data_IF_992355038816
#
_entry.id   IF_992355038816
#
_cell.length_a   1.000
_cell.length_b   1.000
_cell.length_c   1.000
_cell.angle_alpha   90.00
_cell.angle_beta   90.00
_cell.angle_gamma   90.00
#
_symmetry.space_group_name_H-M   'P 1'
#
loop_
_entity.id
_entity.type
_entity.pdbx_description
1 polymer ?
#
# COMPACT_ATOMS: atom_id res chain seq x y z
N UNK A 1 -26.59 6.61 17.52
CA UNK A 1 -25.97 7.48 18.57
C UNK A 1 -25.11 8.67 17.27
N UNK A 2 -25.53 9.76 17.89
CA UNK A 2 -25.08 10.56 16.77
C UNK A 2 -23.74 10.84 17.31
N UNK A 3 -23.00 11.71 16.17
CA UNK A 3 -21.23 11.71 16.21
C UNK A 3 -21.33 13.08 16.56
N UNK A 4 -21.68 13.65 18.09
CA UNK A 4 -21.52 15.24 18.50
C UNK A 4 -19.96 15.40 18.96
N UNK A 5 -19.27 14.93 19.26
CA UNK A 5 -18.02 14.68 19.87
C UNK A 5 -17.07 15.10 19.08
N UNK A 6 -16.33 16.66 19.40
CA UNK A 6 -15.46 17.08 18.46
C UNK A 6 -14.19 16.35 19.06
N UNK A 7 -14.13 16.05 20.28
CA UNK A 7 -12.49 15.17 20.51
C UNK A 7 -12.52 13.28 19.56
N UNK A 8 -13.70 13.05 19.93
CA UNK A 8 -13.52 11.42 18.99
C UNK A 8 -13.90 12.32 17.35
N UNK A 9 -13.68 13.03 16.80
CA UNK A 9 -13.34 13.43 15.23
C UNK A 9 -11.84 13.81 15.17
N UNK A 10 -11.35 14.41 16.58
CA UNK A 10 -9.81 14.75 16.02
C UNK A 10 -9.28 13.40 16.21
N UNK A 11 -9.47 12.76 16.95
CA UNK A 11 -8.37 11.71 17.26
C UNK A 11 -8.87 10.79 15.74
N UNK A 12 -10.18 10.12 16.20
CA UNK A 12 -10.16 9.47 14.34
C UNK A 12 -9.79 10.21 13.28
N UNK A 13 -9.57 11.34 13.37
CA UNK A 13 -8.74 12.14 12.18
C UNK A 13 -7.20 11.70 12.43
N UNK A 14 -6.60 11.52 13.69
CA UNK A 14 -5.65 11.58 13.53
C UNK A 14 -5.23 10.15 13.87
N UNK A 15 -6.24 9.09 13.98
CA UNK A 15 -6.10 7.78 13.68
C UNK A 15 -6.08 7.69 11.66
N UNK A 16 -6.94 8.53 11.27
CA UNK A 16 -6.83 8.47 9.54
C UNK A 16 -5.81 8.53 9.00
N UNK A 17 -5.40 9.55 9.66
CA UNK A 17 -3.88 10.54 9.28
C UNK A 17 -2.68 9.23 9.61
N UNK A 18 -2.49 8.62 10.26
CA UNK A 18 -1.42 7.26 10.65
C UNK A 18 -1.93 6.13 10.12
N UNK A 19 -2.94 5.57 9.24
CA UNK A 19 -2.96 5.00 8.69
C UNK A 19 -2.71 5.31 7.07
N UNK A 20 -2.78 6.35 6.65
CA UNK A 20 -2.83 6.87 5.11
C UNK A 20 -0.90 7.41 5.25
N UNK A 21 -0.81 8.09 6.08
CA UNK A 21 0.97 7.65 6.00
C UNK A 21 1.39 6.70 6.05
N UNK A 22 1.47 5.40 7.03
CA UNK A 22 2.02 4.22 6.93
C UNK A 22 1.76 3.56 5.60
N UNK A 23 0.36 3.36 4.50
CA UNK A 23 0.40 3.34 3.40
C UNK A 23 1.53 4.00 2.49
N UNK A 24 1.53 5.21 2.37
CA UNK A 24 2.38 6.57 1.73
C UNK A 24 3.88 5.76 1.94
N UNK A 25 3.98 5.05 3.56
CA UNK A 25 5.07 5.04 3.44
C UNK A 25 5.63 3.57 3.14
N UNK A 26 4.87 2.91 2.92
CA UNK A 26 4.62 1.55 2.27
C UNK A 26 5.37 1.87 0.60
N UNK A 27 5.02 2.49 -0.08
CA UNK A 27 5.23 2.47 -2.06
C UNK A 27 5.77 3.60 -1.75
N UNK A 28 6.22 4.57 -1.15
CA UNK A 28 6.74 6.25 -1.37
C UNK A 28 7.62 6.36 -0.64
N UNK A 29 7.81 6.01 0.52
CA UNK A 29 9.25 6.34 1.54
C UNK A 29 8.58 7.35 2.52
N UNK A 30 9.43 7.89 3.23
CA UNK A 30 9.49 8.50 4.26
C UNK A 30 8.97 9.70 4.25
N UNK A 31 8.95 10.24 2.83
CA UNK A 31 8.50 12.02 2.50
C UNK A 31 6.65 11.88 2.85
N UNK A 32 6.85 11.03 1.26
CA UNK A 32 5.30 11.18 1.02
C UNK A 32 4.56 10.37 2.68
N UNK A 33 4.93 9.47 3.30
CA UNK A 33 4.27 8.95 4.60
C UNK A 33 3.65 10.57 5.43
N UNK A 34 5.12 11.66 5.89
CA UNK A 34 4.77 12.44 6.30
C UNK A 34 3.78 13.98 5.88
N UNK A 35 3.88 13.67 4.21
CA UNK A 35 2.96 14.73 3.52
C UNK A 35 1.64 14.30 3.62
N UNK A 36 1.30 13.26 3.13
CA UNK A 36 0.17 12.25 3.74
C UNK A 36 -0.43 12.60 4.57
N UNK A 37 0.47 12.22 5.62
CA UNK A 37 -0.33 12.42 7.04
C UNK A 37 -0.66 13.83 7.59
N UNK A 38 0.13 14.76 7.30
CA UNK A 38 -0.33 16.13 7.46
C UNK A 38 -1.56 16.57 6.77
N UNK A 39 -1.58 15.83 5.53
CA UNK A 39 -2.70 16.63 4.27
C UNK A 39 -3.83 15.84 4.71
N UNK A 40 -3.73 14.52 5.26
CA UNK A 40 -5.15 13.60 5.59
C UNK A 40 -6.00 13.85 6.87
N UNK A 41 -4.77 14.41 7.89
CA UNK A 41 -5.50 14.69 9.13
C UNK A 41 -6.48 15.98 9.20
N UNK A 42 -5.91 17.43 8.44
CA UNK A 42 -6.86 18.36 8.48
C UNK A 42 -8.22 18.37 7.56
N UNK A 43 -7.77 17.09 6.14
CA UNK A 43 -8.91 17.05 5.83
C UNK A 43 -10.23 15.94 6.38
N UNK A 44 -9.94 14.52 6.96
CA UNK A 44 -10.69 13.90 7.47
C UNK A 44 -11.27 15.14 8.27
N UNK A 45 -10.68 16.24 9.05
CA UNK A 45 -11.01 16.35 10.09
C UNK A 45 -12.59 17.55 9.63
N UNK A 46 -12.02 18.01 8.76
CA UNK A 46 -12.87 19.12 8.11
C UNK A 46 -14.33 18.32 7.45
N UNK A 47 -13.89 17.04 6.78
CA UNK A 47 -15.25 16.35 6.69
C UNK A 47 -15.77 15.70 7.68
N UNK A 48 -15.69 15.42 8.26
CA UNK A 48 -16.50 15.34 9.75
C UNK A 48 -17.08 16.15 10.37
N UNK A 49 -16.38 17.67 10.57
CA UNK A 49 -16.96 18.75 11.25
C UNK A 49 -17.90 18.74 10.16
N UNK A 50 -17.99 18.98 8.91
CA UNK A 50 -18.73 19.29 7.48
C UNK A 50 -19.73 18.38 7.91
N UNK A 51 -20.32 17.08 7.94
CA UNK A 51 -21.02 16.08 8.29
C UNK A 51 -22.00 16.16 9.34
N UNK A 52 -20.79 16.20 10.11
CA UNK A 52 -21.33 16.55 11.59
C UNK A 52 -22.78 17.96 11.92
N UNK A 53 -22.89 18.77 11.09
CA UNK A 53 -23.39 20.12 10.85
C UNK A 53 -25.17 19.72 9.91
N UNK A 54 -24.52 18.59 9.54
CA UNK A 54 -26.05 18.43 8.45
C UNK A 54 -26.98 17.47 9.11
N UNK A 55 -28.36 17.57 8.79
CA UNK A 55 -29.14 16.55 9.29
C UNK A 55 -29.01 14.95 8.06
N UNK A 56 -29.08 13.73 8.87
CA UNK A 56 -28.81 12.68 7.85
C UNK A 56 -29.62 12.36 7.03
N UNK A 57 -31.18 13.02 7.07
CA UNK A 57 -32.40 12.79 6.10
C UNK A 57 -32.26 13.56 5.33
N UNK A 58 -31.52 15.01 5.47
CA UNK A 58 -31.36 15.92 4.22
C UNK A 58 -30.07 15.86 3.81
N UNK A 59 -29.10 15.01 4.04
CA UNK A 59 -27.81 15.39 3.71
C UNK A 59 -27.37 15.07 1.78
N UNK A 60 -27.02 16.28 1.59
CA UNK A 60 -26.41 16.33 0.23
C UNK A 60 -25.16 15.59 0.21
N UNK A 61 -24.20 15.85 1.09
CA UNK A 61 -23.12 14.54 0.98
C UNK A 61 -23.52 13.18 0.43
N UNK A 62 -24.47 12.62 0.47
CA UNK A 62 -24.85 11.03 0.03
C UNK A 62 -24.25 10.73 -1.49
N UNK A 63 -24.88 12.06 -2.02
CA UNK A 63 -24.60 11.85 -3.95
C UNK A 63 -23.08 12.23 -4.19
N UNK A 64 -22.64 12.65 -3.40
CA UNK A 64 -21.03 12.99 -3.24
C UNK A 64 -20.21 11.94 -2.59
N UNK A 65 -20.76 11.33 -1.87
CA UNK A 65 -19.81 9.94 -1.15
C UNK A 65 -20.09 9.00 -2.34
N UNK A 66 -21.30 8.78 -3.38
CA UNK A 66 -21.75 7.96 -3.79
C UNK A 66 -20.54 8.06 -5.17
N UNK A 67 -20.75 9.76 -5.47
CA UNK A 67 -19.67 10.03 -6.68
C UNK A 67 -17.92 9.41 -6.62
N UNK A 68 -17.57 9.95 -4.94
CA UNK A 68 -16.21 9.55 -4.46
C UNK A 68 -16.31 7.66 -4.72
N UNK A 69 -17.18 7.38 -4.27
CA UNK A 69 -16.99 5.54 -4.36
C UNK A 69 -17.04 4.76 -5.99
N UNK A 70 -17.83 5.90 -6.90
CA UNK A 70 -18.07 5.22 -8.21
C UNK A 70 -16.43 5.65 -8.85
N UNK A 71 -15.88 6.41 -8.39
CA UNK A 71 -14.06 6.77 -8.32
C UNK A 71 -13.63 6.13 -8.21
N UNK A 72 -13.64 5.02 -6.89
CA UNK A 72 -13.17 4.40 -6.45
C UNK A 72 -13.12 2.92 -7.51
N UNK A 73 -14.05 2.20 -7.89
CA UNK A 73 -14.38 1.28 -8.74
C UNK A 73 -13.83 1.11 -10.05
N UNK A 74 -13.91 2.96 -10.58
CA UNK A 74 -13.31 3.15 -11.65
C UNK A 74 -11.81 3.08 -12.01
N UNK A 75 -11.42 3.55 -11.05
CA UNK A 75 -9.93 3.29 -10.94
C UNK A 75 -9.02 2.13 -10.39
N UNK A 76 -10.12 1.31 -9.93
CA UNK A 76 -9.59 0.22 -9.46
C UNK A 76 -9.23 -0.85 -10.85
N UNK A 77 -9.91 -0.66 -11.97
CA UNK A 77 -9.50 -2.03 -12.79
C UNK A 77 -8.51 -1.40 -13.33
N UNK A 78 -7.93 -0.08 -13.80
CA UNK A 78 -6.86 -0.11 -14.74
C UNK A 78 -5.80 -0.07 -13.70
N UNK A 79 -5.97 0.13 -12.54
CA UNK A 79 -5.14 0.11 -11.34
C UNK A 79 -4.38 -1.59 -11.46
N UNK A 80 -5.42 -2.46 -11.15
CA UNK A 80 -5.47 -3.76 -11.31
C UNK A 80 -4.23 -4.51 -12.28
N UNK A 81 -4.62 -4.08 -13.78
CA UNK A 81 -3.65 -4.10 -14.72
C UNK A 81 -2.49 -3.89 -15.00
N UNK A 82 -2.16 -2.63 -14.33
CA UNK A 82 -1.28 -1.98 -14.28
C UNK A 82 -0.09 -2.12 -13.06
N UNK A 83 -0.61 -2.38 -12.14
CA UNK A 83 0.43 -2.45 -10.74
C UNK A 83 0.08 -3.71 -9.57
N UNK A 84 -0.88 -4.14 -10.34
CA UNK A 84 -1.59 -5.68 -9.09
C UNK A 84 -2.44 -5.48 -8.35
N UNK A 85 -2.81 -6.05 -7.82
CA UNK A 85 -3.98 -6.74 -6.77
C UNK A 85 -3.70 -5.90 -5.70
N UNK A 86 -2.57 -5.47 -4.83
CA UNK A 86 -2.37 -5.20 -3.73
C UNK A 86 -2.65 -3.54 -3.89
N UNK A 87 -1.89 -2.84 -4.71
CA UNK A 87 -2.13 -0.96 -4.68
C UNK A 87 -3.30 -1.00 -4.85
N UNK A 88 -3.75 -1.74 -6.47
CA UNK A 88 -5.25 -1.36 -6.43
C UNK A 88 -6.28 -1.41 -5.66
N UNK A 89 -6.50 -2.41 -4.67
CA UNK A 89 -6.99 -2.47 -3.48
C UNK A 89 -7.08 -1.86 -2.36
N UNK A 90 -5.72 -1.17 -2.13
CA UNK A 90 -5.42 -0.06 -1.25
C UNK A 90 -6.04 1.43 -1.60
N UNK A 91 -5.98 1.83 -3.18
CA UNK A 91 -6.50 3.27 -3.45
C UNK A 91 -7.70 2.57 -3.25
N UNK A 92 -8.91 1.68 -3.75
CA UNK A 92 -10.38 1.01 -3.78
C UNK A 92 -10.38 1.39 -2.24
N UNK A 93 -9.93 0.72 -1.22
CA UNK A 93 -9.88 0.85 0.31
C UNK A 93 -9.76 2.75 0.29
N UNK A 94 -9.51 2.78 0.03
CA UNK A 94 -8.70 4.50 0.16
C UNK A 94 -10.15 5.37 -0.42
N UNK A 95 -10.55 5.52 -1.21
CA UNK A 95 -11.72 5.57 -1.65
C UNK A 95 -12.74 5.76 -0.78
N UNK A 96 -12.78 4.13 -0.87
CA UNK A 96 -14.01 3.89 -0.02
C UNK A 96 -14.31 4.46 1.64
N UNK A 97 -13.04 4.46 2.18
CA UNK A 97 -12.69 5.28 3.37
C UNK A 97 -13.11 6.82 3.34
N UNK A 98 -12.84 7.34 2.24
CA UNK A 98 -13.01 8.92 1.89
C UNK A 98 -14.53 9.16 2.18
N UNK A 99 -15.43 8.04 1.28
CA UNK A 99 -17.23 8.19 0.82
C UNK A 99 -17.20 7.37 2.46
N UNK A 100 -17.21 6.81 2.98
CA UNK A 100 -17.72 6.53 4.40
C UNK A 100 -17.52 8.11 5.04
N UNK A 101 -16.34 9.54 5.10
CA UNK A 101 -16.31 10.06 6.23
C UNK A 101 -17.62 10.99 5.69
N UNK A 102 -18.06 11.13 4.35
CA UNK A 102 -19.12 11.96 3.97
C UNK A 102 -20.55 11.45 4.61
N UNK A 103 -20.23 10.36 5.03
CA UNK A 103 -21.61 9.15 5.33
C UNK A 103 -21.49 9.16 7.31
N UNK A 104 -20.27 9.57 7.71
CA UNK A 104 -19.99 9.03 9.05
C UNK A 104 -20.99 10.02 9.89
N UNK A 105 -22.25 9.74 10.47
CA UNK A 105 -23.15 10.41 11.53
C UNK A 105 -23.36 9.39 12.85
N UNK A 106 -23.05 8.29 13.12
CA UNK A 106 -23.06 7.53 13.96
C UNK A 106 -21.89 6.88 14.24
N UNK A 107 -21.89 6.47 15.50
CA UNK A 107 -20.70 5.85 15.98
C UNK A 107 -20.27 4.18 15.29
N UNK A 108 -21.70 3.97 14.85
CA UNK A 108 -21.79 2.59 14.04
C UNK A 108 -20.68 2.93 13.04
N UNK A 109 -20.41 3.79 12.09
CA UNK A 109 -19.78 4.28 10.63
C UNK A 109 -18.77 4.42 10.89
N UNK A 110 -18.55 5.21 12.12
CA UNK A 110 -16.94 5.32 13.02
C UNK A 110 -16.22 3.76 12.85
N UNK A 111 -16.50 3.30 13.80
CA UNK A 111 -16.51 1.29 13.78
C UNK A 111 -16.43 1.30 12.69
N UNK A 112 -16.62 1.06 11.23
CA UNK A 112 -16.83 0.34 10.58
C UNK A 112 -15.84 1.24 9.68
N UNK A 113 -15.42 2.73 9.59
CA UNK A 113 -14.24 3.37 9.20
C UNK A 113 -12.71 2.96 9.59
N UNK A 114 -12.88 3.36 11.24
CA UNK A 114 -11.56 2.57 11.77
C UNK A 114 -11.28 0.99 11.45
N UNK A 115 -12.12 0.35 11.19
CA UNK A 115 -11.74 -1.19 10.32
C UNK A 115 -11.23 -1.10 9.17
N UNK A 116 -11.28 -0.14 8.26
CA UNK A 116 -11.04 0.18 6.89
C UNK A 116 -10.12 0.61 7.13
N UNK A 117 -9.39 1.56 8.19
CA UNK A 117 -8.28 2.39 8.72
C UNK A 117 -7.45 1.03 9.12
N UNK A 118 -7.77 -0.12 9.32
CA UNK A 118 -6.69 -0.79 9.79
C UNK A 118 -6.61 -2.31 8.81
N UNK A 119 -7.64 -2.51 8.32
CA UNK A 119 -7.11 -2.97 6.82
C UNK A 119 -6.32 -2.78 6.28
N UNK A 120 -6.07 -1.01 5.45
CA UNK A 120 -4.96 -0.35 5.08
C UNK A 120 -3.71 -0.21 5.97
N UNK A 121 -3.48 -0.28 7.12
CA UNK A 121 -2.52 -0.42 7.65
C UNK A 121 -1.78 -1.68 7.46
N UNK A 122 -2.64 -2.76 7.67
CA UNK A 122 -2.17 -4.20 7.67
C UNK A 122 -1.65 -4.37 6.17
N UNK A 123 -2.39 -4.11 5.22
CA UNK A 123 -2.00 -3.89 3.80
C UNK A 123 -0.71 -3.67 3.17
N UNK A 124 -0.73 -2.21 3.78
CA UNK A 124 0.46 -1.26 3.83
C UNK A 124 1.85 -1.93 4.45
N UNK A 125 1.43 -2.58 5.64
CA UNK A 125 2.73 -3.56 6.13
C UNK A 125 3.19 -4.86 5.88
N UNK A 126 2.51 -5.28 4.94
CA UNK A 126 2.80 -6.48 3.90
C UNK A 126 3.61 -6.27 2.82
N UNK A 127 3.55 -4.95 2.49
CA UNK A 127 4.51 -4.15 1.57
C UNK A 127 5.83 -3.72 2.01
N UNK A 128 5.88 -3.31 3.37
CA UNK A 128 6.70 -2.66 4.23
C UNK A 128 7.75 -3.53 4.24
N UNK A 129 9.23 -3.42 3.86
CA UNK A 129 10.19 -4.08 3.79
C UNK A 129 10.76 -3.37 5.46
N UNK A 130 10.37 -2.57 5.96
CA UNK A 130 11.62 -1.62 7.00
C UNK A 130 10.76 -1.61 8.59
N UNK A 131 11.77 -1.97 9.22
CA UNK A 131 11.50 -2.04 10.85
C UNK A 131 11.10 -0.80 11.42
N UNK A 132 10.85 0.26 10.71
CA UNK A 132 10.68 1.30 10.91
C UNK A 132 8.72 1.52 10.80
N UNK A 133 8.15 0.40 10.03
CA UNK A 133 6.75 0.60 9.80
C UNK A 133 6.41 0.46 11.62
N UNK A 134 7.20 -0.45 12.14
CA UNK A 134 6.34 -0.62 13.48
C UNK A 134 6.25 0.76 14.74
N UNK A 135 7.11 1.55 14.24
CA UNK A 135 6.51 3.41 14.49
C UNK A 135 4.89 3.47 14.43
N UNK A 136 4.51 3.24 13.17
CA UNK A 136 2.68 3.08 12.61
C UNK A 136 2.35 2.69 13.29
N UNK A 137 2.62 1.11 13.28
CA UNK A 137 1.98 0.29 14.11
C UNK A 137 1.72 0.73 15.77
N UNK A 138 2.43 1.41 16.34
CA UNK A 138 2.56 2.13 17.51
C UNK A 138 1.59 3.23 17.82
N UNK A 139 1.97 4.14 16.43
CA UNK A 139 1.18 5.39 16.71
C UNK A 139 -0.52 5.09 16.37
N UNK A 140 -0.60 4.05 15.68
CA UNK A 140 -2.01 3.50 15.09
C UNK A 140 -2.92 3.00 16.43
N UNK A 141 -2.14 2.06 17.13
CA UNK A 141 -2.84 1.39 18.74
C UNK A 141 -2.80 2.80 19.89
N UNK A 142 -1.54 3.41 19.87
CA UNK A 142 -2.21 4.74 20.99
C UNK A 142 -3.02 5.20 20.61
N UNK A 143 -3.23 5.90 19.12
CA UNK A 143 -4.38 6.93 18.69
C UNK A 143 -5.85 6.19 18.59
N UNK A 144 -5.59 4.94 18.08
CA UNK A 144 -6.88 4.02 18.09
C UNK A 144 -7.65 3.70 19.53
N UNK A 145 -6.76 3.06 20.60
CA UNK A 145 -6.91 3.57 21.60
C UNK A 145 -7.63 4.28 22.74
N UNK A 146 -6.79 5.80 22.04
CA UNK A 146 -8.06 6.89 22.62
C UNK A 146 -9.15 7.01 21.82
N UNK A 147 -9.32 7.10 20.68
CA UNK A 147 -10.60 7.30 19.77
C UNK A 147 -11.35 6.31 20.31
N UNK A 148 -11.37 4.69 20.18
CA UNK A 148 -11.96 3.51 21.24
C UNK A 148 -12.54 4.54 22.46
N UNK A 149 -11.76 5.16 23.51
CA UNK A 149 -11.94 5.68 25.08
C UNK A 149 -13.06 6.51 24.89
N UNK A 150 -12.80 7.39 23.97
CA UNK A 150 -13.48 8.19 23.62
C UNK A 150 -15.08 7.40 23.08
N UNK A 151 -15.25 7.53 21.90
CA UNK A 151 -16.17 6.47 21.22
C UNK A 151 -16.80 5.42 21.91
N UNK A 152 -16.51 5.19 23.20
CA UNK A 152 -16.94 4.47 24.15
C UNK A 152 -17.91 4.83 25.49
N UNK A 153 -17.10 5.51 25.99
CA UNK A 153 -17.70 6.39 27.13
C UNK A 153 -18.10 7.64 27.19
N UNK A 154 -18.62 8.18 25.54
CA UNK A 154 -19.37 9.55 25.59
C UNK A 154 -20.48 9.61 25.30
N UNK A 155 -20.93 8.05 24.61
CA UNK A 155 -22.43 7.81 24.70
C UNK A 155 -23.04 7.22 25.76
N UNK A 156 -21.93 6.89 26.74
CA UNK A 156 -22.75 6.42 27.72
C UNK A 156 -22.73 7.42 29.15
N UNK A 157 -21.67 8.32 28.84
CA UNK A 157 -21.82 9.58 30.41
C UNK A 157 -22.64 10.63 29.54
N UNK A 158 -24.02 10.20 30.09
CA UNK A 158 -24.71 11.33 30.12
C UNK A 158 -24.43 11.83 31.87
N UNK A 159 -23.87 11.70 32.50
CA UNK A 159 -23.56 12.33 33.56
C UNK A 159 -21.65 12.06 34.03
N UNK A 160 -20.85 12.87 33.75
CA UNK A 160 -19.31 12.90 34.64
C UNK A 160 -18.39 11.93 34.50
N UNK A 161 -18.15 10.69 33.61
CA UNK A 161 -16.82 10.62 33.53
C UNK A 161 -16.01 10.85 32.54
N UNK A 162 -15.54 11.73 32.68
CA UNK A 162 -14.41 12.41 31.51
C UNK A 162 -12.95 11.64 32.02
N UNK A 163 -12.85 10.75 31.63
CA UNK A 163 -11.89 9.87 31.59
C UNK A 163 -10.60 10.55 31.43
N UNK A 164 -9.67 10.74 32.34
CA UNK A 164 -8.50 11.39 32.16
C UNK A 164 -7.85 10.93 30.87
N UNK A 165 -7.38 12.03 30.09
CA UNK A 165 -6.36 10.93 29.33
C UNK A 165 -5.12 10.36 29.72
N UNK A 166 -5.00 11.15 30.27
CA UNK A 166 -3.57 9.96 30.69
C UNK A 166 -3.76 9.02 31.82
N UNK A 167 -5.32 8.15 32.20
CA UNK A 167 -5.37 7.50 32.15
C UNK A 167 -6.05 6.64 31.03
N UNK A 168 -6.38 7.32 29.99
CA UNK A 168 -6.19 6.29 28.48
C UNK A 168 -4.96 6.36 27.56
N UNK A 169 -4.15 7.29 28.03
CA UNK A 169 -2.67 6.61 27.82
C UNK A 169 -1.98 5.46 28.33
N UNK A 170 -2.01 5.29 30.07
CA UNK A 170 -1.54 4.45 30.35
C UNK A 170 -1.87 3.28 30.19
N UNK A 171 -3.59 3.46 29.97
CA UNK A 171 -3.99 1.69 29.57
C UNK A 171 -3.85 1.46 28.48
N UNK A 172 -3.64 2.32 27.23
CA UNK A 172 -3.06 2.65 25.58
C UNK A 172 -1.51 1.09 26.25
N UNK A 173 -1.27 2.00 26.79
CA UNK A 173 0.87 1.54 27.27
C UNK A 173 0.71 0.44 27.38
N UNK A 174 -0.10 -0.18 29.19
CA UNK A 174 -0.74 -1.56 29.05
C UNK A 174 -1.17 -2.44 28.13
N UNK A 175 -1.67 -2.29 27.28
CA UNK A 175 -2.72 -2.95 26.38
C UNK A 175 -1.29 -3.50 25.05
N UNK A 176 -0.48 -2.26 24.57
CA UNK A 176 0.87 -2.44 24.13
C UNK A 176 1.55 -3.02 24.85
N UNK A 177 1.80 -3.09 25.96
CA UNK A 177 3.05 -3.48 26.66
C UNK A 177 2.92 -5.33 26.70
N UNK A 178 1.08 -5.75 27.04
CA UNK A 178 1.15 -6.87 26.95
C UNK A 178 0.76 -7.63 25.48
N UNK A 179 0.52 -6.49 24.59
CA UNK A 179 0.38 -6.88 23.42
C UNK A 179 2.26 -7.77 22.90
N UNK A 180 2.55 -6.55 23.19
CA UNK A 180 4.54 -6.94 23.03
C UNK A 180 4.75 -8.49 23.73
N UNK A 181 4.28 -8.85 25.19
CA UNK A 181 4.32 -9.91 25.59
C UNK A 181 3.91 -11.06 24.98
N UNK A 182 2.79 -11.19 24.44
CA UNK A 182 2.23 -11.78 23.98
C UNK A 182 3.50 -12.05 22.62
N UNK A 183 3.27 -11.42 21.43
CA UNK A 183 4.08 -11.22 20.34
C UNK A 183 5.60 -11.77 21.02
N UNK A 184 6.23 -11.76 22.07
CA UNK A 184 7.75 -12.22 22.35
C UNK A 184 7.19 -13.65 23.10
N UNK A 185 6.26 -13.96 23.76
CA UNK A 185 6.25 -15.27 24.17
C UNK A 185 5.57 -16.65 22.83
N UNK A 186 4.45 -16.32 22.68
CA UNK A 186 3.63 -16.45 21.77
C UNK A 186 4.92 -16.88 20.28
N UNK A 187 5.10 -18.56 20.09
CA UNK A 187 5.69 -18.82 19.18
C UNK A 187 4.62 -18.52 17.55
N UNK A 188 5.76 -17.70 16.65
CA UNK A 188 4.65 -17.60 15.82
C UNK A 188 4.23 -18.58 14.70
N UNK A 189 3.09 -18.85 14.26
CA UNK A 189 2.47 -19.37 13.66
C UNK A 189 3.54 -19.81 12.18
N UNK A 190 3.77 -20.58 11.89
CA UNK A 190 4.35 -20.83 10.56
C UNK A 190 3.61 -19.98 9.51
N UNK A 191 4.30 -19.20 8.61
CA UNK A 191 3.58 -18.51 7.53
C UNK A 191 2.64 -19.15 6.81
N UNK A 192 1.18 -19.28 6.68
CA UNK A 192 0.39 -20.20 5.95
C UNK A 192 1.39 -20.36 4.49
N UNK A 193 1.77 -21.26 4.29
CA UNK A 193 2.38 -21.62 2.97
C UNK A 193 1.27 -22.04 2.20
N UNK A 194 0.42 -21.15 1.77
CA UNK A 194 -0.21 -21.38 0.67
C UNK A 194 0.80 -20.91 -0.51
N UNK A 195 1.21 -21.98 -0.91
CA UNK A 195 2.29 -21.97 -2.45
C UNK A 195 3.87 -22.09 -2.25
N UNK A 196 4.34 -22.01 -1.19
CA UNK A 196 6.04 -22.22 -0.62
C UNK A 196 6.47 -23.76 -0.57
N UNK A 197 7.52 -23.99 -1.48
CA UNK A 197 8.36 -25.03 -1.42
C UNK A 197 8.64 -25.72 0.07
N UNK A 198 8.76 -27.04 0.36
CA UNK A 198 9.51 -26.82 1.31
C UNK A 198 10.84 -27.36 1.37
N UNK A 199 11.34 -26.21 2.48
CA UNK A 199 12.90 -26.60 2.54
C UNK A 199 13.30 -25.70 3.48
N UNK A 200 13.14 -24.43 2.94
CA UNK A 200 14.05 -23.01 4.02
C UNK A 200 13.44 -22.82 6.15
N UNK A 201 13.96 -23.41 6.79
CA UNK A 201 14.62 -22.93 7.70
C UNK A 201 15.06 -21.26 8.20
N UNK A 202 15.61 -21.19 6.89
CA UNK A 202 16.02 -19.41 7.49
C UNK A 202 15.19 -18.49 6.45
N UNK A 203 14.13 -18.52 6.34
CA UNK A 203 12.87 -17.59 5.98
C UNK A 203 12.68 -16.19 6.05
N UNK A 204 13.55 -15.33 7.32
CA UNK A 204 13.69 -14.41 7.90
C UNK A 204 15.01 -13.68 7.54
N UNK A 205 15.77 -14.04 7.37
CA UNK A 205 17.36 -14.31 6.79
C UNK A 205 17.21 -14.03 5.62
N UNK A 206 16.37 -13.09 4.54
CA UNK A 206 17.03 -12.94 3.25
C UNK A 206 17.57 -12.25 3.14
N UNK A 207 18.82 -12.48 2.93
CA UNK A 207 19.97 -11.20 2.78
C UNK A 207 19.89 -10.47 1.41
N UNK A 208 18.75 -10.45 0.52
CA UNK A 208 18.27 -10.09 -0.51
C UNK A 208 17.35 -8.63 0.06
N UNK A 209 16.55 -9.15 1.45
CA UNK A 209 15.43 -8.18 1.69
C UNK A 209 16.67 -6.95 2.23
N UNK A 210 17.42 -7.83 2.97
CA UNK A 210 18.62 -6.75 3.52
C UNK A 210 19.16 -5.82 2.96
N UNK A 211 19.48 -6.01 2.09
CA UNK A 211 20.72 -5.30 0.80
C UNK A 211 19.24 -4.28 0.04
N UNK A 212 18.54 -4.62 -0.36
CA UNK A 212 17.48 -3.91 -0.78
C UNK A 212 16.62 -3.08 0.06
N UNK A 213 16.69 -3.26 1.70
CA UNK A 213 16.53 -2.25 2.22
C UNK A 213 17.36 -1.33 2.81
N UNK A 214 19.30 -1.24 2.49
CA UNK A 214 19.91 -0.75 2.77
C UNK A 214 20.21 0.05 1.14
N UNK A 215 19.65 -0.25 -0.11
CA UNK A 215 19.54 0.50 -1.12
C UNK A 215 19.00 1.67 -0.46
N UNK A 216 19.19 2.69 -0.53
CA UNK A 216 18.52 4.13 -0.60
C UNK A 216 17.52 4.50 -1.48
N UNK A 217 16.28 4.62 -1.31
CA UNK A 217 14.98 4.89 -2.16
C UNK A 217 15.18 5.66 -3.02
N UNK A 218 15.94 6.11 -3.61
CA UNK A 218 16.46 6.88 -4.63
C UNK A 218 16.39 6.85 -5.89
N UNK A 219 15.39 6.98 -6.53
CA UNK A 219 15.01 6.91 -7.95
C UNK A 219 14.95 5.90 -8.95
N UNK A 220 15.29 4.81 -8.76
CA UNK A 220 15.49 3.42 -9.63
C UNK A 220 14.07 3.06 -9.44
N UNK A 221 13.31 3.92 -9.92
CA UNK A 221 11.64 2.66 -10.35
C UNK A 221 12.19 1.56 -11.22
N UNK A 222 11.82 0.68 -11.07
CA UNK A 222 11.97 -0.72 -11.62
C UNK A 222 11.00 -0.23 -13.29
N UNK A 223 12.02 -0.26 -14.30
CA UNK A 223 11.80 0.42 -15.34
C UNK A 223 10.73 -0.50 -15.94
N UNK A 224 9.26 0.04 -15.91
CA UNK A 224 8.19 -1.02 -16.09
C UNK A 224 8.46 -1.29 -17.56
N UNK A 225 8.05 -2.44 -18.05
CA UNK A 225 8.61 -2.88 -19.61
C UNK A 225 8.06 -2.39 -20.47
N UNK A 226 7.21 -1.25 -20.34
CA UNK A 226 6.61 -0.46 -21.22
C UNK A 226 7.45 1.16 -21.38
N UNK A 227 7.63 1.50 -20.15
CA UNK A 227 8.94 2.95 -20.38
C UNK A 227 9.84 2.49 -21.01
N UNK A 228 10.77 1.83 -20.74
CA UNK A 228 12.13 0.91 -21.64
C UNK A 228 12.01 0.61 -23.18
N UNK A 229 10.28 0.11 -23.27
CA UNK A 229 9.98 0.09 -25.03
C UNK A 229 9.46 1.64 -25.37
N UNK A 230 8.81 2.86 -24.58
CA UNK A 230 8.63 3.84 -25.00
C UNK A 230 10.31 4.78 -24.98
N UNK A 231 11.21 4.46 -24.53
CA UNK A 231 12.63 5.23 -24.42
C UNK A 231 13.57 4.85 -25.71
N UNK A 232 13.68 3.51 -26.10
CA UNK A 232 13.33 2.75 -27.76
C UNK A 232 12.93 3.02 -28.63
N UNK A 233 11.90 3.19 -28.24
CA UNK A 233 11.12 4.05 -29.67
C UNK A 233 11.54 5.23 -29.77
N UNK A 234 11.47 6.03 -29.02
CA UNK A 234 11.74 7.43 -29.10
C UNK A 234 13.44 7.91 -29.11
N UNK A 235 14.02 6.98 -28.81
CA UNK A 235 15.74 6.95 -29.76
C UNK A 235 15.60 6.39 -30.80
N UNK A 236 15.08 5.48 -31.21
CA UNK A 236 14.73 5.01 -33.11
C UNK A 236 14.23 6.08 -33.45
N UNK A 237 13.05 7.20 -33.32
CA UNK A 237 12.31 7.95 -33.70
C UNK A 237 13.58 8.88 -34.12
N UNK A 238 14.32 9.25 -32.95
CA UNK A 238 15.65 10.23 -32.99
C UNK A 238 16.89 9.73 -34.26
N UNK A 239 17.20 8.43 -34.47
CA UNK A 239 17.76 8.72 -34.96
C UNK A 239 17.60 8.04 -36.79
N UNK A 240 16.08 7.97 -37.03
CA UNK A 240 15.85 7.90 -38.17
C UNK A 240 15.65 9.09 -39.27
N UNK A 241 15.48 10.71 -37.91
CA UNK A 241 15.37 11.84 -38.95
C UNK A 241 17.04 12.10 -39.31
N UNK A 242 17.85 11.77 -39.01
CA UNK A 242 18.96 12.54 -39.13
C UNK A 242 20.32 11.90 -40.33
N UNK A 243 20.00 10.94 -41.11
CA UNK A 243 20.86 10.28 -42.10
C UNK A 243 20.02 9.97 -43.31
N UNK A 244 20.12 11.14 -44.19
CA UNK A 244 19.52 11.03 -45.51
C UNK A 244 21.03 12.00 -46.19
N UNK A 245 22.30 11.21 -46.32
CA UNK A 245 23.12 10.73 -46.99
C UNK A 245 23.60 9.41 -47.29
N UNK A 246 23.26 9.30 -48.99
CA UNK A 246 24.10 7.67 -49.18
C UNK A 246 25.20 7.87 -49.76
N UNK A 247 26.50 7.32 -48.92
CA UNK A 247 27.61 7.46 -49.43
C UNK A 247 28.43 5.79 -49.10
N UNK A 248 29.19 5.62 -50.58
CA UNK A 248 29.48 4.42 -50.99
C UNK A 248 30.57 3.33 -49.94
N UNK A 249 30.99 2.48 -49.85
CA UNK A 249 32.17 1.58 -49.92
C UNK A 249 32.89 1.66 -48.44
N UNK A 250 32.97 0.47 -47.65
CA UNK A 250 34.29 -0.21 -47.25
C UNK A 250 33.74 -1.45 -46.88
N UNK A 251 34.39 -2.55 -47.13
CA UNK A 251 34.62 -4.08 -46.41
C UNK A 251 35.00 -4.15 -44.88
N UNK A 252 34.29 -5.26 -44.63
CA UNK A 252 35.65 -5.59 -43.42
C UNK A 252 35.13 -5.10 -41.58
N UNK A 253 35.53 -6.58 -41.02
CA UNK A 253 34.53 -7.08 -40.34
C UNK A 253 34.98 -7.15 -38.68
N UNK A 254 34.38 -7.37 -37.73
CA UNK A 254 34.10 -8.08 -36.46
C UNK A 254 33.42 -7.64 -35.36
N UNK A 255 32.51 -8.59 -34.78
CA UNK A 255 32.76 -8.69 -33.37
C UNK A 255 31.12 -9.34 -32.99
N UNK A 256 31.31 -10.62 -32.75
CA UNK A 256 30.15 -11.74 -32.18
C UNK A 256 29.60 -11.08 -31.14
N UNK A 257 28.48 -11.35 -31.43
CA UNK A 257 27.22 -11.25 -30.43
C UNK A 257 26.32 -12.34 -30.32
N UNK A 258 26.86 -13.11 -29.11
CA UNK A 258 26.31 -14.38 -28.78
C UNK A 258 25.02 -14.94 -28.86
N UNK A 259 23.95 -13.75 -28.98
CA UNK A 259 22.53 -14.22 -28.62
C UNK A 259 21.79 -13.13 -29.65
N UNK A 260 21.72 -14.74 -29.83
CA UNK A 260 20.68 -13.87 -31.23
C UNK A 260 19.39 -15.05 -30.91
N UNK A 261 18.58 -13.85 -30.02
CA UNK A 261 17.02 -14.58 -30.13
C UNK A 261 16.28 -14.45 -31.41
N UNK A 262 16.16 -15.93 -31.96
CA UNK A 262 15.15 -16.02 -33.10
C UNK A 262 13.68 -16.52 -32.15
N UNK A 263 12.51 -16.04 -31.95
CA UNK A 263 11.35 -15.80 -32.18
C UNK A 263 10.52 -17.23 -31.92
N UNK A 264 9.21 -17.12 -31.69
CA UNK A 264 8.43 -18.63 -31.52
C UNK A 264 8.29 -19.10 -32.84
N UNK A 265 9.38 -19.49 -33.74
CA UNK A 265 9.20 -20.55 -35.16
C UNK A 265 9.72 -22.11 -35.38
N UNK A 266 9.43 -21.98 -33.89
CA UNK A 266 10.14 -23.44 -33.23
C UNK A 266 8.53 -24.53 -33.39
N UNK A 267 7.81 -25.07 -34.30
CA UNK A 267 6.69 -26.30 -33.86
C UNK A 267 7.94 -26.82 -33.52
N UNK A 268 7.51 -27.29 -32.66
CA UNK A 268 8.28 -28.91 -31.53
C UNK A 268 7.16 -30.25 -32.00
N UNK A 269 8.35 -30.67 -33.00
CA UNK A 269 7.86 -31.71 -33.52
C UNK A 269 7.99 -33.21 -32.57
N UNK A 270 6.92 -33.56 -32.09
CA UNK A 270 6.25 -34.74 -31.36
C UNK A 270 7.25 -35.91 -31.61
N UNK A 271 7.69 -36.35 -32.83
CA UNK A 271 8.00 -37.31 -33.11
C UNK A 271 9.70 -37.73 -32.98
N UNK A 272 10.22 -36.46 -32.79
CA UNK A 272 11.96 -36.94 -32.97
C UNK A 272 12.25 -35.93 -32.12
N UNK A 273 12.38 -36.09 -30.85
CA UNK A 273 13.06 -35.53 -29.51
C UNK A 273 14.54 -35.81 -29.68
N UNK A 274 15.33 -35.61 -30.14
CA UNK A 274 16.77 -36.75 -30.00
C UNK A 274 17.84 -35.99 -30.70
N UNK A 275 17.24 -34.54 -31.05
CA UNK A 275 18.08 -33.58 -31.27
C UNK A 275 18.94 -32.60 -30.66
N UNK A 276 18.81 -32.45 -29.02
CA UNK A 276 19.33 -31.95 -27.87
C UNK A 276 20.69 -32.96 -27.86
N UNK A 277 21.11 -33.80 -28.33
CA UNK A 277 22.19 -34.78 -27.90
C UNK A 277 23.71 -34.86 -27.52
N UNK A 278 24.12 -33.79 -28.44
CA UNK A 278 25.57 -33.38 -28.76
C UNK A 278 26.18 -32.82 -27.17
N UNK A 279 25.79 -31.75 -26.42
CA UNK A 279 25.85 -30.71 -25.34
C UNK A 279 26.65 -31.27 -23.47
N UNK A 280 27.25 -33.00 -23.89
CA UNK A 280 27.70 -33.44 -22.52
C UNK A 280 28.76 -34.44 -23.65
N UNK A 281 29.37 -33.92 -23.82
CA UNK A 281 31.34 -34.52 -24.39
C UNK A 281 32.10 -33.90 -23.19
N UNK A 282 32.27 -34.07 -21.88
CA UNK A 282 33.62 -33.63 -21.21
C UNK A 282 34.48 -34.51 -20.59
N UNK A 283 35.57 -34.37 -21.11
CA UNK A 283 36.77 -34.74 -20.84
C UNK A 283 37.38 -35.02 -19.73
#
# INVERSE_FOLDING_TARGET
MKLDSLKVVYWYSMVSAVAAGAVLFAYLGFIAALLGSILVMPLTHFILVLVARVNEEASPYLKLSEQIAAMGILLFLPLLILNGILPALLVFIGFAHVALLFQTHDYRRLYIGLTVGFTALIAGAVESKSGVYLFFFLAYAVTISITLGYAYIEPLSNNRSQWNPLDQLRAAAWLIGVALVIYLIVPRFPAGNVGAIPGSDHFYENQAWEQEANQPHGGDAEESPARSLLRELAEKFDREGSDRRPDRTADRPSAESPFRYRGFDYEMDIDNPDDQGDRFSNA
#
